data_IF_321033901346
#
_entry.id   IF_321033901346
#
_cell.length_a   1.000
_cell.length_b   1.000
_cell.length_c   1.000
_cell.angle_alpha   90.00
_cell.angle_beta   90.00
_cell.angle_gamma   90.00
#
_symmetry.space_group_name_H-M   'P 1'
#
loop_
_entity.id
_entity.type
_entity.pdbx_description
1 polymer ?
#
# COMPACT_ATOMS: atom_id res chain seq x y z
N UNK A 1 14.20 7.30 26.22
CA UNK A 1 14.72 6.38 25.76
C UNK A 1 14.01 4.75 25.57
N UNK A 2 12.52 4.88 26.26
CA UNK A 2 12.35 3.53 26.28
C UNK A 2 11.03 3.45 25.36
N UNK A 3 10.26 4.56 24.63
CA UNK A 3 9.61 4.29 23.15
C UNK A 3 9.95 3.25 22.00
N UNK A 4 11.11 3.09 21.86
CA UNK A 4 11.72 2.68 20.56
C UNK A 4 11.56 1.18 20.41
N UNK A 5 11.76 0.90 21.72
CA UNK A 5 11.64 -0.80 21.74
C UNK A 5 10.62 -1.44 21.86
N UNK A 6 9.29 -0.94 22.40
CA UNK A 6 7.86 -1.61 21.87
C UNK A 6 7.32 -1.78 20.77
N UNK A 7 7.87 -0.48 19.97
CA UNK A 7 7.54 -0.93 18.36
C UNK A 7 8.44 -2.16 17.78
N UNK A 8 9.77 -2.29 18.33
CA UNK A 8 10.78 -3.86 17.64
C UNK A 8 10.23 -4.71 17.66
N UNK A 9 9.30 -5.04 19.11
CA UNK A 9 9.14 -6.28 19.94
C UNK A 9 7.86 -7.15 19.04
N UNK A 10 7.54 -5.77 18.50
CA UNK A 10 5.92 -6.24 17.96
C UNK A 10 5.91 -6.84 16.23
N UNK A 11 7.14 -5.87 15.95
CA UNK A 11 7.48 -6.87 14.49
C UNK A 11 8.03 -8.25 14.27
N UNK A 12 8.77 -8.70 15.83
CA UNK A 12 9.08 -9.53 15.35
C UNK A 12 8.16 -11.30 15.52
N UNK A 13 7.08 -11.28 15.94
CA UNK A 13 5.94 -12.31 16.44
C UNK A 13 5.53 -12.67 15.05
N UNK A 14 5.45 -13.53 14.30
CA UNK A 14 4.57 -13.83 12.94
C UNK A 14 2.88 -14.06 13.68
N UNK A 15 2.23 -13.00 13.19
CA UNK A 15 0.60 -12.95 13.04
C UNK A 15 -0.22 -13.65 12.11
N UNK A 16 0.58 -14.15 11.52
CA UNK A 16 0.04 -15.16 10.81
C UNK A 16 -0.26 -16.77 11.23
N UNK A 17 -1.13 -17.08 11.20
CA UNK A 17 -1.43 -19.05 11.04
C UNK A 17 -2.79 -18.98 11.81
N UNK A 18 -3.72 -18.06 12.48
CA UNK A 18 -5.19 -18.41 12.72
C UNK A 18 -6.14 -17.83 12.42
N UNK A 19 -6.07 -16.77 11.58
CA UNK A 19 -7.13 -15.99 11.34
C UNK A 19 -7.62 -15.59 9.59
N UNK A 20 -7.33 -17.03 9.06
CA UNK A 20 -7.87 -17.35 7.62
C UNK A 20 -9.06 -18.05 7.56
N UNK A 21 -9.75 -18.82 8.21
CA UNK A 21 -10.91 -19.37 8.50
C UNK A 21 -11.77 -18.28 9.24
N UNK A 22 -12.77 -18.21 8.63
CA UNK A 22 -14.09 -17.27 9.20
C UNK A 22 -14.54 -15.89 9.11
N UNK A 23 -14.13 -15.47 8.07
CA UNK A 23 -15.05 -13.79 7.99
C UNK A 23 -15.43 -14.05 6.58
N UNK A 24 -16.33 -14.45 6.28
CA UNK A 24 -17.36 -14.26 4.77
C UNK A 24 -17.55 -12.66 5.80
N UNK A 25 -17.06 -11.62 5.16
CA UNK A 25 -17.64 -10.27 5.45
C UNK A 25 -19.14 -9.87 5.07
N UNK A 26 -19.79 -9.24 5.18
CA UNK A 26 -21.47 -9.51 4.95
C UNK A 26 -20.64 -8.53 3.24
N UNK A 27 -21.37 -9.07 2.16
CA UNK A 27 -21.74 -8.99 0.76
C UNK A 27 -22.17 -7.76 0.51
N UNK A 28 -21.53 -6.66 0.42
CA UNK A 28 -22.77 -5.60 -0.22
C UNK A 28 -22.84 -6.19 -1.82
N UNK A 29 -24.40 -5.76 -2.05
CA UNK A 29 -25.10 -6.34 -3.64
C UNK A 29 -24.33 -5.42 -4.49
N UNK A 30 -23.05 -4.46 -4.13
CA UNK A 30 -22.56 -3.43 -4.94
C UNK A 30 -21.21 -4.01 -5.75
N UNK A 31 -20.76 -4.39 -6.69
CA UNK A 31 -19.83 -4.52 -7.32
C UNK A 31 -18.57 -3.13 -7.45
N UNK A 32 -17.82 -2.87 -6.25
CA UNK A 32 -17.29 -1.63 -6.36
C UNK A 32 -15.66 -2.36 -6.48
N UNK A 33 -15.29 -2.30 -7.34
CA UNK A 33 -13.39 -2.51 -7.80
C UNK A 33 -12.67 -1.23 -7.45
N UNK A 34 -11.73 -1.90 -6.82
CA UNK A 34 -10.06 -0.77 -6.77
C UNK A 34 -9.22 -1.20 -6.68
N UNK A 35 -9.03 0.06 -7.74
CA UNK A 35 -7.90 -0.34 -8.82
C UNK A 35 -6.58 0.85 -7.49
N UNK A 36 -5.69 -0.46 -7.45
CA UNK A 36 -4.86 -0.38 -6.10
C UNK A 36 -3.33 0.16 -7.33
N UNK A 37 -2.39 1.50 -6.15
CA UNK A 37 -1.40 1.77 -6.84
C UNK A 37 -0.77 0.97 -7.67
N UNK A 38 -0.27 0.19 -7.90
CA UNK A 38 0.53 -0.99 -8.31
C UNK A 38 -0.44 -1.46 -9.91
N UNK A 39 -1.56 -1.24 -10.38
CA UNK A 39 -2.67 -1.36 -11.49
C UNK A 39 -3.36 -2.42 -11.13
N UNK A 40 -3.47 -3.03 -9.92
CA UNK A 40 -4.47 -4.33 -9.57
C UNK A 40 -5.20 -4.16 -8.90
N UNK A 41 -6.42 -4.78 -9.45
CA UNK A 41 -8.05 -4.95 -9.62
C UNK A 41 -8.20 -5.40 -8.42
N UNK A 42 -9.00 -5.25 -7.08
CA UNK A 42 -9.52 -5.95 -6.35
C UNK A 42 -10.70 -5.78 -5.45
N UNK A 43 -11.52 -6.28 -5.18
CA UNK A 43 -13.12 -6.06 -4.61
C UNK A 43 -12.53 -4.95 -3.75
N UNK A 44 -13.66 -4.07 -3.64
CA UNK A 44 -13.72 -3.18 -2.38
C UNK A 44 -14.49 -3.71 -0.76
N UNK A 45 -13.73 -3.59 0.01
CA UNK A 45 -13.30 -4.55 1.07
C UNK A 45 -13.45 -3.39 2.32
N UNK A 46 -14.09 -2.65 3.38
CA UNK A 46 -13.91 -1.86 4.27
C UNK A 46 -13.68 -2.48 5.18
N UNK A 47 -13.52 -3.81 5.16
CA UNK A 47 -12.37 -4.28 6.82
C UNK A 47 -10.76 -3.48 6.82
N UNK A 48 -10.40 -3.19 5.27
CA UNK A 48 -9.06 -2.65 5.08
C UNK A 48 -9.24 -1.42 6.19
N UNK A 49 -10.40 -0.60 5.55
CA UNK A 49 -10.73 1.09 5.69
C UNK A 49 -10.68 0.99 7.89
N UNK A 50 -11.49 0.06 7.94
CA UNK A 50 -11.37 -0.31 9.77
C UNK A 50 -9.94 -0.49 10.08
N UNK A 51 -9.29 -1.54 9.43
CA UNK A 51 -7.96 -1.72 10.19
C UNK A 51 -7.01 -0.64 9.46
N UNK A 52 -6.96 0.46 8.99
CA UNK A 52 -5.85 1.50 8.81
C UNK A 52 -6.39 2.41 9.67
N UNK A 53 -7.81 2.84 9.80
CA UNK A 53 -8.12 3.70 10.82
C UNK A 53 -7.84 3.10 11.97
N UNK A 54 -7.83 2.17 12.63
CA UNK A 54 -7.42 1.95 13.81
C UNK A 54 -6.22 1.90 13.96
N UNK A 55 -5.23 1.33 13.35
CA UNK A 55 -3.62 2.11 13.11
C UNK A 55 -3.59 3.15 13.83
N UNK A 56 -4.09 4.06 12.76
CA UNK A 56 -3.90 5.82 12.92
C UNK A 56 -4.46 6.05 14.64
N UNK A 57 -5.90 5.34 14.58
CA UNK A 57 -6.01 5.70 16.70
C UNK A 57 -4.91 5.40 17.41
N UNK A 58 -4.37 4.17 17.33
CA UNK A 58 -3.12 3.33 17.94
C UNK A 58 -2.06 4.18 18.32
N UNK A 59 -1.91 4.75 16.93
CA UNK A 59 -0.62 5.67 16.96
C UNK A 59 -0.50 7.17 18.38
N UNK A 60 -1.87 7.76 18.07
CA UNK A 60 -2.31 9.02 19.00
C UNK A 60 -2.33 8.63 19.94
N UNK A 61 -3.17 7.49 20.37
CA UNK A 61 -4.01 7.18 21.99
C UNK A 61 -3.03 6.21 22.64
N UNK A 62 -2.87 5.45 21.60
CA UNK A 62 -1.22 4.59 22.45
C UNK A 62 -2.00 2.73 22.63
N UNK A 63 -1.10 1.66 22.98
CA UNK A 63 -1.87 0.68 22.86
C UNK A 63 -3.18 0.32 23.75
N UNK A 64 -3.35 0.99 24.94
CA UNK A 64 -4.62 0.71 25.37
C UNK A 64 -5.64 1.36 24.89
N UNK A 65 -5.96 2.22 23.94
CA UNK A 65 -6.67 2.19 22.62
C UNK A 65 -7.36 0.88 22.11
N UNK A 66 -6.82 0.18 21.53
CA UNK A 66 -6.99 -0.83 21.21
C UNK A 66 -8.23 -1.72 21.56
N UNK A 67 -8.62 -1.32 23.09
CA UNK A 67 -9.73 -1.97 23.37
C UNK A 67 -11.03 -1.42 23.74
N UNK A 68 -10.71 0.08 23.55
CA UNK A 68 -11.46 1.28 23.64
C UNK A 68 -12.93 0.90 22.88
N UNK A 69 -14.15 0.69 23.65
CA UNK A 69 -15.27 0.51 22.82
C UNK A 69 -15.93 2.02 21.78
N UNK A 70 -15.17 3.26 22.47
CA UNK A 70 -15.70 4.42 21.98
C UNK A 70 -15.03 4.75 20.41
N UNK A 71 -13.73 4.17 20.53
CA UNK A 71 -13.02 4.17 19.00
C UNK A 71 -13.40 2.80 18.08
N UNK A 72 -13.45 1.92 18.44
CA UNK A 72 -13.79 0.65 17.85
C UNK A 72 -15.26 1.16 17.51
N UNK A 73 -16.59 1.74 17.69
CA UNK A 73 -17.33 2.47 17.36
C UNK A 73 -17.66 3.56 16.53
N UNK A 74 -16.35 4.15 16.78
CA UNK A 74 -16.19 5.33 15.81
C UNK A 74 -15.23 4.91 14.65
N UNK A 75 -14.43 4.18 14.82
CA UNK A 75 -14.34 3.57 13.64
C UNK A 75 -15.16 2.70 12.60
N UNK A 76 -16.23 2.01 13.43
CA UNK A 76 -17.65 1.54 12.54
C UNK A 76 -18.48 2.52 12.07
N UNK A 77 -18.46 3.40 12.76
CA UNK A 77 -19.25 4.38 12.16
C UNK A 77 -18.91 5.23 11.17
N UNK A 78 -17.47 5.91 11.40
CA UNK A 78 -17.12 6.24 10.26
C UNK A 78 -16.86 5.49 8.67
N UNK A 79 -16.20 4.19 8.85
CA UNK A 79 -16.45 2.80 7.59
C UNK A 79 -17.46 3.09 7.28
N UNK A 80 -18.71 3.04 7.81
CA UNK A 80 -19.89 2.59 6.95
C UNK A 80 -20.56 4.17 6.35
N UNK A 81 -19.98 5.65 6.95
CA UNK A 81 -20.38 6.25 6.31
C UNK A 81 -19.44 6.13 4.77
N UNK A 82 -18.21 6.34 5.08
CA UNK A 82 -17.34 6.21 3.54
C UNK A 82 -18.30 4.80 2.64
N UNK A 83 -18.15 3.54 3.38
CA UNK A 83 -18.97 2.85 2.29
C UNK A 83 -20.06 3.49 1.65
N UNK A 84 -21.19 3.86 2.79
CA UNK A 84 -22.35 4.40 2.06
C UNK A 84 -22.19 5.57 1.50
N UNK A 85 -21.25 6.29 1.25
CA UNK A 85 -20.74 7.70 0.14
C UNK A 85 -20.45 6.67 -1.39
N UNK A 86 -19.71 5.73 -1.14
CA UNK A 86 -19.17 4.95 -2.30
C UNK A 86 -20.49 4.36 -3.09
N UNK A 87 -20.77 3.93 -2.25
CA UNK A 87 -22.72 3.09 -2.82
C UNK A 87 -23.21 4.04 -3.62
N UNK A 88 -23.37 5.07 -2.74
CA UNK A 88 -24.28 6.11 -3.16
C UNK A 88 -23.91 6.97 -4.57
N UNK A 89 -22.62 6.79 -4.94
CA UNK A 89 -22.00 7.24 -6.12
C UNK A 89 -22.00 5.90 -7.28
N UNK A 90 -22.17 4.97 -6.92
CA UNK A 90 -21.89 3.82 -7.54
C UNK A 90 -23.14 2.75 -7.39
N UNK A 91 -24.38 3.22 -7.69
CA UNK A 91 -25.44 2.36 -7.48
C UNK A 91 -25.23 0.50 -8.40
N UNK A 92 -24.82 0.69 -9.29
CA UNK A 92 -24.77 0.05 -10.25
C UNK A 92 -22.83 -0.73 -9.97
N UNK A 93 -22.31 -0.29 -9.45
CA UNK A 93 -21.10 -0.76 -8.86
C UNK A 93 -19.90 -0.24 -9.53
N UNK A 94 -18.76 -0.46 -9.89
CA UNK A 94 -17.76 0.74 -10.79
C UNK A 94 -16.79 0.27 -9.81
N UNK A 95 -15.29 0.84 -10.48
CA UNK A 95 -13.92 1.02 -10.22
C UNK A 95 -14.14 2.49 -9.15
N UNK A 96 -12.99 2.35 -8.34
CA UNK A 96 -12.64 3.58 -7.75
C UNK A 96 -10.73 3.41 -7.26
N UNK A 97 -10.11 4.99 -7.71
CA UNK A 97 -8.44 4.35 -7.45
C UNK A 97 -8.49 3.88 -5.42
N UNK A 98 -7.69 3.26 -5.62
CA UNK A 98 -7.09 3.56 -3.41
C UNK A 98 -6.73 4.87 -3.21
N UNK A 99 -6.57 5.87 -4.05
CA UNK A 99 -5.87 7.14 -3.00
C UNK A 99 -8.17 7.92 -3.14
N UNK A 100 -9.42 7.84 -3.57
CA UNK A 100 -10.52 8.20 -3.41
C UNK A 100 -10.60 7.80 -2.10
N UNK A 101 -10.70 6.37 -2.02
CA UNK A 101 -10.68 5.91 -0.60
C UNK A 101 -10.21 6.74 0.39
N UNK A 102 -8.49 6.96 0.55
CA UNK A 102 -7.74 7.31 1.48
C UNK A 102 -7.97 8.77 1.29
N UNK A 103 -8.47 9.49 0.13
CA UNK A 103 -9.33 11.29 0.40
C UNK A 103 -10.63 10.67 1.47
N UNK A 104 -11.08 10.33 1.11
CA UNK A 104 -12.34 9.77 1.78
C UNK A 104 -12.22 9.50 3.70
N UNK A 105 -11.25 8.65 3.79
CA UNK A 105 -10.64 8.32 4.94
C UNK A 105 -10.26 9.49 5.60
N UNK A 106 -9.29 10.33 4.93
CA UNK A 106 -8.84 11.88 5.79
C UNK A 106 -10.23 12.61 5.92
N UNK A 107 -11.06 12.64 4.90
CA UNK A 107 -12.38 14.13 5.25
C UNK A 107 -13.15 13.28 5.96
N UNK A 108 -13.40 12.09 6.87
CA UNK A 108 -13.94 11.20 7.18
C UNK A 108 -13.54 11.52 8.76
N UNK A 109 -12.09 11.78 9.49
CA UNK A 109 -11.85 11.46 10.38
C UNK A 109 -11.88 13.31 10.62
N UNK A 110 -11.30 14.26 9.71
CA UNK A 110 -11.93 15.33 9.80
C UNK A 110 -12.97 16.26 10.11
N UNK A 111 -13.81 15.57 9.59
CA UNK A 111 -15.54 16.01 9.78
C UNK A 111 -15.78 15.54 11.44
N UNK A 112 -14.93 14.29 11.61
CA UNK A 112 -15.80 13.87 12.90
C UNK A 112 -14.90 14.83 14.08
N UNK A 113 -13.71 15.23 13.51
CA UNK A 113 -13.26 16.81 15.06
C UNK A 113 -11.42 15.72 15.61
N UNK A 114 -11.16 14.21 14.94
CA UNK A 114 -10.34 13.59 14.87
C UNK A 114 -9.04 13.88 14.06
N UNK A 115 -8.56 15.19 14.38
CA UNK A 115 -7.83 16.16 13.31
C UNK A 115 -6.64 14.98 13.79
N UNK A 116 -6.01 14.81 15.37
CA UNK A 116 -4.86 14.17 15.13
C UNK A 116 -4.36 12.80 14.70
N UNK A 117 -5.61 12.04 14.52
CA UNK A 117 -5.53 10.66 14.23
C UNK A 117 -5.81 11.03 12.83
N UNK A 118 -6.21 12.12 11.85
CA UNK A 118 -6.09 12.45 10.36
C UNK A 118 -4.71 12.35 9.87
N UNK A 119 -3.97 13.17 10.97
CA UNK A 119 -2.13 13.85 10.65
C UNK A 119 -1.91 12.90 11.11
N UNK A 120 -1.91 11.53 11.73
CA UNK A 120 -0.86 10.04 12.24
C UNK A 120 -1.60 9.25 10.91
N UNK A 121 -2.91 9.14 10.14
CA UNK A 121 -3.41 8.78 8.72
C UNK A 121 -2.38 9.05 7.85
N UNK A 122 -2.60 10.27 7.29
CA UNK A 122 -1.38 10.22 6.54
C UNK A 122 -0.03 10.31 6.55
N UNK A 123 0.81 10.45 7.83
CA UNK A 123 1.61 10.19 7.94
C UNK A 123 2.22 8.19 7.83
N UNK A 124 1.21 7.40 8.04
CA UNK A 124 1.17 6.00 8.35
C UNK A 124 0.93 5.85 6.38
N UNK A 125 0.75 6.43 5.90
CA UNK A 125 0.51 6.34 4.39
C UNK A 125 1.55 6.73 3.49
N UNK A 126 2.26 7.68 4.11
CA UNK A 126 3.51 7.60 3.45
C UNK A 126 4.47 7.22 3.87
N UNK A 127 4.41 6.79 5.00
CA UNK A 127 5.68 5.86 5.54
C UNK A 127 5.47 4.32 4.93
N UNK A 128 4.07 4.14 4.48
CA UNK A 128 4.10 2.66 3.80
C UNK A 128 4.36 2.58 2.06
N UNK A 129 4.10 3.88 1.73
CA UNK A 129 4.38 4.51 0.26
C UNK A 129 5.84 4.40 0.46
N UNK A 130 6.53 4.58 0.87
CA UNK A 130 8.18 4.56 1.41
C UNK A 130 8.97 2.79 1.36
N UNK A 131 7.75 2.26 2.32
CA UNK A 131 8.36 1.48 2.75
C UNK A 131 8.10 -0.04 0.94
N UNK A 132 6.86 -0.06 0.75
CA UNK A 132 6.68 -0.36 -0.93
C UNK A 132 7.70 0.11 -1.67
N UNK A 133 7.98 1.54 -1.97
CA UNK A 133 9.15 1.85 -3.02
C UNK A 133 10.52 1.39 -2.71
N UNK A 134 10.87 1.35 -1.09
CA UNK A 134 12.13 0.43 -1.56
C UNK A 134 11.96 -0.92 -1.37
N UNK A 135 11.21 -2.20 -1.36
CA UNK A 135 10.43 -3.20 -1.13
C UNK A 135 10.31 -3.46 -2.95
N UNK A 136 10.17 -2.10 -3.94
CA UNK A 136 10.42 -2.47 -5.43
C UNK A 136 11.36 -2.30 -5.99
N UNK A 137 12.03 -1.45 -5.37
CA UNK A 137 13.85 -1.59 -5.49
C UNK A 137 14.63 -2.78 -5.35
N UNK A 138 14.16 -2.90 -4.31
CA UNK A 138 15.16 -4.44 -3.64
C UNK A 138 14.09 -5.86 -4.47
N UNK A 139 12.84 -6.02 -5.46
CA UNK A 139 13.16 -6.66 -6.19
C UNK A 139 13.06 -6.52 -7.43
N UNK A 140 13.37 -4.90 -8.09
CA UNK A 140 14.03 -4.77 -9.41
C UNK A 140 15.39 -5.06 -9.18
N UNK A 141 16.68 -5.34 -8.27
CA UNK A 141 17.88 -5.24 -8.10
C UNK A 141 18.21 -7.21 -8.26
N UNK A 142 17.28 -7.81 -8.33
CA UNK A 142 17.18 -9.15 -7.84
C UNK A 142 16.98 -9.82 -9.43
N UNK A 143 16.72 -9.35 -10.89
CA UNK A 143 16.37 -9.84 -12.15
C UNK A 143 18.08 -9.83 -12.22
N UNK A 144 18.33 -10.64 -12.53
CA UNK A 144 19.64 -9.93 -13.50
C UNK A 144 19.03 -9.52 -14.99
N UNK A 145 18.67 -8.69 -15.31
CA UNK A 145 18.22 -8.45 -16.67
C UNK A 145 19.33 -9.32 -17.51
N UNK A 146 18.81 -9.60 -18.17
CA UNK A 146 19.15 -11.04 -18.86
C UNK A 146 19.75 -9.72 -20.60
N UNK A 147 20.97 -9.57 -20.33
CA UNK A 147 21.28 -8.26 -21.65
C UNK A 147 20.79 -8.70 -22.77
N UNK A 148 20.06 -7.96 -23.20
CA UNK A 148 20.11 -7.93 -25.07
C UNK A 148 20.56 -8.94 -25.93
N UNK A 149 20.17 -9.89 -26.56
CA UNK A 149 20.83 -10.63 -27.40
C UNK A 149 20.78 -9.87 -28.84
N UNK A 150 22.23 -9.49 -29.32
CA UNK A 150 22.24 -8.71 -30.53
C UNK A 150 22.40 -10.10 -31.67
N UNK A 151 21.83 -9.88 -32.79
CA UNK A 151 22.03 -10.95 -34.33
C UNK A 151 23.22 -10.34 -34.44
N UNK A 152 24.17 -11.44 -34.78
CA UNK A 152 26.01 -11.79 -35.87
C UNK A 152 25.14 -11.05 -37.42
N UNK A 153 25.93 -11.08 -37.95
CA UNK A 153 25.85 -11.03 -39.43
C UNK A 153 25.44 -12.52 -40.26
N UNK A 154 26.53 -13.67 -39.52
CA UNK A 154 26.25 -14.90 -39.20
C UNK A 154 24.89 -15.27 -39.05
N UNK A 155 23.88 -14.59 -38.57
CA UNK A 155 22.68 -14.79 -37.82
C UNK A 155 22.70 -15.53 -36.30
N UNK A 156 23.34 -15.41 -35.77
CA UNK A 156 23.69 -16.32 -34.83
C UNK A 156 23.41 -15.15 -33.81
N UNK A 157 22.50 -15.75 -32.64
CA UNK A 157 22.21 -14.97 -31.45
C UNK A 157 23.84 -14.77 -30.33
N UNK A 158 24.09 -13.64 -30.17
CA UNK A 158 25.20 -13.72 -28.81
C UNK A 158 24.35 -12.61 -27.35
N UNK A 159 24.57 -12.65 -26.63
CA UNK A 159 24.47 -11.45 -25.48
C UNK A 159 25.44 -10.03 -26.34
N UNK A 160 24.68 -9.20 -25.78
CA UNK A 160 25.41 -7.76 -25.47
C UNK A 160 26.42 -8.14 -24.70
N UNK A 161 27.74 -7.25 -25.67
CA UNK A 161 28.78 -7.31 -24.31
C UNK A 161 29.47 -5.88 -23.96
N UNK A 162 28.70 -5.72 -22.34
CA UNK A 162 28.73 -4.80 -22.68
C UNK A 162 30.42 -3.89 -22.10
N UNK A 163 31.29 -5.19 -21.85
CA UNK A 163 32.69 -4.61 -21.89
C UNK A 163 32.92 -3.85 -22.58
N UNK A 164 32.96 -4.69 -23.76
CA UNK A 164 32.95 -4.08 -25.32
C UNK A 164 32.50 -3.00 -25.50
N UNK A 165 31.06 -2.77 -25.53
CA UNK A 165 30.32 -1.40 -25.25
C UNK A 165 31.03 -0.03 -24.98
N UNK A 166 31.59 -0.21 -23.85
CA UNK A 166 32.04 0.56 -22.76
C UNK A 166 32.95 1.13 -22.74
N UNK A 167 34.02 0.00 -24.06
CA UNK A 167 35.57 0.30 -24.05
C UNK A 167 35.54 1.13 -25.36
N UNK A 168 34.41 1.30 -26.61
CA UNK A 168 34.43 1.91 -27.53
C UNK A 168 33.94 3.30 -26.77
N UNK A 169 32.75 3.13 -26.27
CA UNK A 169 32.43 5.08 -25.67
C UNK A 169 33.64 5.34 -25.21
N UNK A 170 34.21 4.58 -24.44
CA UNK A 170 35.52 5.64 -23.76
C UNK A 170 36.23 6.16 -24.50
N UNK A 171 37.08 5.03 -25.49
CA UNK A 171 37.98 5.55 -27.02
C UNK A 171 36.84 6.86 -27.52
N UNK A 172 35.88 6.97 -27.69
CA UNK A 172 35.18 7.81 -28.66
C UNK A 172 35.14 9.48 -28.00
N UNK A 173 34.83 9.46 -26.62
CA UNK A 173 34.64 10.24 -25.95
C UNK A 173 36.29 10.85 -25.55
N UNK A 174 36.92 9.80 -25.44
CA UNK A 174 38.66 10.68 -25.60
C UNK A 174 39.06 11.47 -26.11
N UNK A 175 39.14 12.40 -25.71
CA UNK A 175 39.81 13.94 -26.43
C UNK A 175 38.59 15.61 -26.50
N UNK A 176 37.33 14.57 -26.22
CA UNK A 176 36.17 15.44 -26.62
C UNK A 176 36.59 16.60 -25.30
#
# INVERSE_FOLDING_TARGET
>A
METENIIAELEKKPLTSNLEKQHSAPKTDHNIQVIRRNGKVTPYDDTKIKVAMTKAFLAVEGGQAAMSARIRETVDRLTKQITATFVRRMPNGGTIHIEDIQDQVELALMRAGEHKVARSYVLYREEHAKLREQQQKAKSDKTPEALPNIIRHDGSRSPLDEQRLRTILEEAVRGL
#
